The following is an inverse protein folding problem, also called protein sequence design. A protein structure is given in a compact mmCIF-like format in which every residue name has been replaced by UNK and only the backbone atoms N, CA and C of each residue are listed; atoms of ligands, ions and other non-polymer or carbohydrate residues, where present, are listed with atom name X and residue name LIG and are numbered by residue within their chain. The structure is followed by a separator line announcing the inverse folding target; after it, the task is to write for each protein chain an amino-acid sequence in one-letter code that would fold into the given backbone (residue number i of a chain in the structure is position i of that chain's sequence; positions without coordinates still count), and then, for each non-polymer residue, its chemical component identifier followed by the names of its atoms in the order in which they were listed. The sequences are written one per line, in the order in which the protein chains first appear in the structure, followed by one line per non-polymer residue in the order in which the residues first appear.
data_IF_837950925496
#
_entry.id   IF_837950925496
#
_cell.length_a   1.000
_cell.length_b   1.000
_cell.length_c   1.000
_cell.angle_alpha   90.00
_cell.angle_beta   90.00
_cell.angle_gamma   90.00
#
_symmetry.space_group_name_H-M   'P 1'
#
loop_
_entity.id
_entity.type
_entity.pdbx_description
1 polymer ?
#
# COMPACT_ATOMS: atom_id res chain seq x y z
N UNK A 1 -18.83 -5.82 -7.50
CA UNK A 1 -18.14 -4.62 -6.27
C UNK A 1 -17.63 -4.85 -5.27
N UNK A 2 -17.55 -3.77 -4.64
CA UNK A 2 -16.70 -4.12 -3.32
C UNK A 2 -17.10 -4.57 -2.09
N UNK A 3 -16.77 -5.09 -1.36
CA UNK A 3 -17.13 -5.60 -0.09
C UNK A 3 -17.81 -4.10 0.81
N UNK A 4 -16.55 -3.39 0.82
CA UNK A 4 -16.29 -1.97 1.45
C UNK A 4 -15.88 -0.91 1.03
N UNK A 5 -16.75 0.20 0.52
CA UNK A 5 -16.42 1.47 -0.15
C UNK A 5 -16.19 3.02 0.82
N UNK A 6 -15.08 2.96 0.97
CA UNK A 6 -15.49 4.32 1.72
C UNK A 6 -14.87 5.62 0.44
N UNK A 7 -15.68 6.44 0.55
CA UNK A 7 -15.45 7.72 -0.78
C UNK A 7 -15.84 9.23 -0.27
N UNK A 8 -16.34 9.72 -1.72
CA UNK A 8 -16.45 11.21 -0.99
C UNK A 8 -15.27 11.87 0.03
N UNK A 9 -15.81 12.64 0.91
CA UNK A 9 -15.13 13.37 1.93
C UNK A 9 -15.11 12.97 2.88
N UNK A 10 -15.31 11.69 2.79
CA UNK A 10 -15.23 10.82 4.13
C UNK A 10 -13.68 11.07 4.74
N UNK A 11 -13.43 10.83 6.23
CA UNK A 11 -12.67 10.71 7.09
C UNK A 11 -12.47 10.31 8.30
N UNK A 12 -12.03 10.00 9.48
CA UNK A 12 -11.77 9.48 10.69
C UNK A 12 -12.85 8.28 10.43
N UNK A 13 -12.89 7.19 9.97
CA UNK A 13 -12.50 5.85 9.69
C UNK A 13 -12.31 4.62 10.24
N UNK A 14 -12.86 3.42 10.95
CA UNK A 14 -12.23 2.54 11.60
C UNK A 14 -13.15 1.20 10.76
N UNK A 15 -12.14 0.22 10.66
CA UNK A 15 -12.43 -1.30 9.53
C UNK A 15 -12.39 -2.12 10.41
N UNK A 16 -12.95 -3.01 11.35
CA UNK A 16 -12.49 -4.05 11.83
C UNK A 16 -13.17 -4.79 12.40
N UNK A 17 -12.83 -6.26 12.84
CA UNK A 17 -13.40 -7.53 13.03
C UNK A 17 -14.47 -7.69 12.17
N UNK A 18 -14.34 -7.54 11.02
CA UNK A 18 -14.94 -8.01 9.43
C UNK A 18 -14.56 -9.46 8.87
N UNK A 19 -15.23 -10.03 8.32
CA UNK A 19 -15.01 -11.51 7.46
C UNK A 19 -15.39 -11.03 6.23
N UNK A 20 -14.87 -10.49 5.19
CA UNK A 20 -15.23 -10.16 3.92
C UNK A 20 -14.69 -11.23 2.85
N UNK A 21 -15.53 -11.58 1.89
CA UNK A 21 -15.10 -12.84 0.54
C UNK A 21 -16.72 -12.63 0.06
N UNK A 22 -15.98 -13.44 -1.23
CA UNK A 22 -16.77 -13.38 -2.72
C UNK A 22 -16.79 -11.72 -3.06
N UNK A 23 -16.07 -10.98 -3.36
CA UNK A 23 -16.43 -9.96 -3.47
C UNK A 23 -15.96 -9.69 -5.15
N UNK A 24 -16.21 -8.84 -5.71
CA UNK A 24 -15.74 -8.87 -7.31
C UNK A 24 -15.04 -8.15 -8.07
N UNK A 25 -14.79 -6.97 -6.86
CA UNK A 25 -12.83 -6.31 -7.54
C UNK A 25 -12.22 -5.90 -6.01
N UNK A 26 -12.68 -5.30 -5.25
CA UNK A 26 -11.53 -5.04 -3.76
C UNK A 26 -12.98 -5.08 -2.96
N UNK A 27 -12.45 -6.32 -1.46
CA UNK A 27 -13.17 -6.22 -0.51
C UNK A 27 -12.82 -5.17 0.43
N UNK A 28 -12.21 -4.10 0.40
CA UNK A 28 -11.75 -2.81 1.20
C UNK A 28 -11.32 -1.86 0.08
N UNK A 29 -12.07 -1.05 -0.14
CA UNK A 29 -11.61 0.44 -1.04
C UNK A 29 -11.68 1.58 -0.45
N UNK A 30 -10.72 2.13 0.01
CA UNK A 30 -10.64 3.84 0.19
C UNK A 30 -9.85 4.70 -0.55
N UNK A 31 -10.88 5.06 -1.19
CA UNK A 31 -10.59 6.37 -2.10
C UNK A 31 -11.01 7.19 -2.67
N UNK A 32 -11.26 8.41 -3.18
CA UNK A 32 -12.07 9.04 -4.16
C UNK A 32 -11.36 9.95 -4.77
N UNK A 33 -11.73 9.22 -5.97
CA UNK A 33 -11.37 9.66 -7.55
C UNK A 33 -12.35 11.14 -7.73
N UNK A 34 -11.45 12.02 -7.98
CA UNK A 34 -11.47 13.53 -8.45
C UNK A 34 -13.02 13.24 -9.79
N UNK A 35 -13.63 14.30 -9.41
CA UNK A 35 -14.84 14.42 -10.87
C UNK A 35 -15.17 16.00 -10.98
N UNK A 36 -15.71 16.16 -11.97
CA UNK A 36 -15.81 17.68 -12.59
C UNK A 36 -15.76 18.73 -11.17
N UNK A 37 -16.55 18.06 -10.08
CA UNK A 37 -16.38 19.28 -8.72
C UNK A 37 -15.57 19.04 -8.37
N UNK A 38 -14.26 18.46 -8.72
CA UNK A 38 -13.22 18.92 -8.01
C UNK A 38 -13.00 19.12 -6.53
N UNK A 39 -13.68 18.63 -5.79
CA UNK A 39 -13.90 18.47 -4.29
C UNK A 39 -12.78 17.46 -3.58
N UNK A 40 -13.05 16.44 -4.19
CA UNK A 40 -11.96 15.35 -3.96
C UNK A 40 -10.36 15.56 -4.89
N UNK A 41 -10.22 16.09 -5.20
CA UNK A 41 -8.81 16.48 -6.07
C UNK A 41 -7.40 17.16 -4.48
N UNK A 42 -6.29 16.99 -5.16
CA UNK A 42 -5.51 17.27 -3.78
C UNK A 42 -5.24 18.81 -3.15
N UNK A 43 -5.51 19.67 -3.55
CA UNK A 43 -5.78 20.89 -3.42
C UNK A 43 -7.14 21.52 -2.44
N UNK A 44 -7.56 20.51 -2.65
CA UNK A 44 -9.57 20.66 -2.16
C UNK A 44 -9.70 19.70 -1.06
N UNK A 45 -9.06 18.44 -1.08
CA UNK A 45 -9.53 17.56 0.14
C UNK A 45 -8.10 16.55 0.30
N UNK A 46 -8.15 16.16 2.29
CA UNK A 46 -7.38 15.10 2.74
C UNK A 46 -7.89 14.12 3.04
N UNK A 47 -7.94 13.09 2.83
CA UNK A 47 -8.70 11.79 3.81
C UNK A 47 -7.66 11.64 4.96
N UNK A 48 -8.30 11.43 6.18
CA UNK A 48 -7.29 11.27 7.24
C UNK A 48 -8.10 10.23 8.11
N UNK A 49 -7.12 9.72 8.96
CA UNK A 49 -7.90 9.05 10.04
C UNK A 49 -8.40 7.93 9.77
N UNK A 50 -7.75 6.56 8.61
CA UNK A 50 -8.21 5.48 8.61
C UNK A 50 -7.12 4.87 8.93
N UNK A 51 -7.94 4.07 9.72
CA UNK A 51 -7.80 2.26 10.12
C UNK A 51 -7.69 1.48 9.66
N UNK A 52 -7.78 0.40 9.53
CA UNK A 52 -8.20 -1.05 8.62
C UNK A 52 -7.41 -2.21 9.48
N UNK A 53 -8.26 -2.83 10.53
CA UNK A 53 -6.98 -3.71 11.56
C UNK A 53 -9.00 -4.64 11.66
N UNK A 54 -7.45 -5.93 12.20
CA UNK A 54 -8.10 -6.96 12.54
C UNK A 54 -9.34 -7.82 11.77
N UNK A 55 -8.94 -7.73 10.47
CA UNK A 55 -10.11 -7.86 9.67
C UNK A 55 -9.43 -9.50 8.89
N UNK A 56 -10.63 -10.16 8.51
CA UNK A 56 -10.43 -11.96 8.04
C UNK A 56 -10.86 -10.86 6.17
N UNK A 57 -10.05 -10.89 5.58
CA UNK A 57 -10.08 -11.16 3.93
C UNK A 57 -9.96 -11.80 3.37
N UNK A 58 -10.38 -12.68 2.03
CA UNK A 58 -10.19 -13.92 1.39
C UNK A 58 -11.27 -14.55 0.13
N UNK A 59 -10.71 -15.14 -0.10
CA UNK A 59 -11.83 -15.38 -1.46
C UNK A 59 -11.88 -14.52 -2.37
N UNK A 60 -11.35 -14.01 -3.19
CA UNK A 60 -11.26 -12.73 -3.90
C UNK A 60 -11.22 -12.35 -5.64
N UNK A 61 -11.59 -12.31 -6.84
CA UNK A 61 -10.52 -11.68 -7.61
C UNK A 61 -9.92 -10.60 -7.95
N UNK A 62 -9.87 -9.80 -7.22
CA UNK A 62 -9.05 -8.35 -6.90
C UNK A 62 -8.56 -8.46 -5.98
N UNK A 63 -8.16 -7.09 -5.52
CA UNK A 63 -7.39 -6.61 -4.33
C UNK A 63 -8.11 -6.90 -3.21
N UNK A 64 -6.89 -7.28 -2.09
CA UNK A 64 -7.84 -7.33 -0.73
C UNK A 64 -7.65 -6.32 -0.24
N UNK A 65 -6.96 -5.16 -0.11
CA UNK A 65 -7.63 -3.65 0.46
C UNK A 65 -6.56 -2.49 -0.18
N UNK A 66 -7.56 -1.70 -0.72
CA UNK A 66 -6.88 -1.17 -1.97
C UNK A 66 -6.97 0.69 -1.49
N UNK A 67 -5.90 1.17 -0.78
CA UNK A 67 -6.30 2.62 0.25
C UNK A 67 -5.23 3.52 -1.44
N UNK A 68 -6.12 4.76 -1.86
CA UNK A 68 -5.65 6.30 -2.14
C UNK A 68 -5.98 5.55 -3.81
N UNK A 69 -5.45 6.76 -4.62
CA UNK A 69 -5.53 6.53 -6.08
C UNK A 69 -4.33 6.44 -6.92
N UNK A 70 -3.89 5.71 -7.39
CA UNK A 70 -2.99 4.69 -8.37
C UNK A 70 -2.50 5.97 -8.79
N UNK A 71 -3.10 6.98 -9.41
CA UNK A 71 -2.90 8.24 -10.32
C UNK A 71 -2.17 9.37 -9.54
N UNK A 72 -1.71 9.16 -9.25
CA UNK A 72 -0.84 10.27 -8.37
C UNK A 72 -0.06 11.06 -8.77
N UNK A 73 0.55 11.14 -10.02
CA UNK A 73 0.71 11.98 -10.93
C UNK A 73 -0.05 12.74 -11.34
N UNK A 74 -1.41 12.19 -11.12
CA UNK A 74 -2.37 13.03 -12.38
C UNK A 74 -3.76 11.82 -12.77
N UNK A 75 -4.98 12.23 -12.90
CA UNK A 75 -6.22 11.88 -13.97
C UNK A 75 -6.93 12.81 -14.57
N UNK A 76 -6.85 12.04 -15.79
CA UNK A 76 -7.59 12.81 -16.66
C UNK A 76 -8.91 12.57 -16.39
N UNK A 77 -9.75 14.05 -16.31
CA UNK A 77 -11.59 14.17 -16.11
C UNK A 77 -11.89 15.03 -17.30
N UNK A 78 -13.32 14.73 -17.53
CA UNK A 78 -14.29 15.74 -18.41
C UNK A 78 -14.45 16.59 -17.51
N UNK A 79 -14.28 17.77 -18.06
CA UNK A 79 -15.06 19.26 -17.22
C UNK A 79 -15.40 20.26 -18.08
N UNK A 80 -16.73 19.80 -18.92
CA UNK A 80 -18.13 20.28 -19.78
C UNK A 80 -17.44 19.96 -21.54
N UNK A 81 -16.83 20.85 -21.90
CA UNK A 81 -16.35 19.97 -24.01
C UNK A 81 -15.18 19.82 -23.39
N UNK A 82 -14.18 20.13 -22.34
CA UNK A 82 -12.49 19.71 -22.30
C UNK A 82 -12.45 18.49 -21.18
N UNK A 83 -11.30 18.22 -21.68
CA UNK A 83 -10.65 17.48 -20.52
C UNK A 83 -9.54 18.25 -19.80
N UNK A 84 -9.41 18.00 -18.57
CA UNK A 84 -8.48 18.74 -17.84
C UNK A 84 -7.82 17.17 -17.01
N UNK A 85 -6.32 17.58 -16.75
CA UNK A 85 -5.76 16.37 -15.58
C UNK A 85 -5.87 17.32 -14.17
N UNK A 86 -6.05 16.12 -13.19
CA UNK A 86 -6.09 17.19 -11.79
C UNK A 86 -5.27 15.54 -10.82
N UNK A 87 -5.09 16.05 -10.11
CA UNK A 87 -4.52 15.86 -8.99
C UNK A 87 -5.36 14.71 -8.06
N UNK A 88 -5.26 13.49 -7.96
CA UNK A 88 -6.25 13.25 -6.66
C UNK A 88 -6.05 13.66 -5.44
N UNK A 89 -6.88 13.30 -4.07
CA UNK A 89 -6.34 13.60 -3.31
C UNK A 89 -5.73 12.97 -2.56
N UNK A 90 -4.83 13.42 -1.45
CA UNK A 90 -4.08 12.16 -0.83
C UNK A 90 -4.58 11.77 0.64
N UNK A 91 -4.09 11.22 1.01
CA UNK A 91 -4.40 10.02 2.27
C UNK A 91 -3.49 10.00 3.17
N UNK A 92 -3.86 10.78 5.05
CA UNK A 92 -2.91 10.90 6.01
C UNK A 92 -3.31 10.57 7.14
N UNK A 93 -2.49 10.06 8.01
CA UNK A 93 -2.84 9.29 9.36
C UNK A 93 -3.46 7.78 9.16
N UNK A 94 -2.70 6.95 8.04
CA UNK A 94 -3.03 6.05 8.00
C UNK A 94 -2.40 4.60 9.05
N UNK A 95 -3.06 3.57 8.97
CA UNK A 95 -2.99 2.65 9.60
C UNK A 95 -3.62 1.53 9.15
N UNK A 96 -3.02 0.34 8.52
CA UNK A 96 -3.00 -0.70 8.22
C UNK A 96 -2.52 -1.95 9.18
N UNK A 97 -2.80 -2.67 9.89
CA UNK A 97 -2.38 -4.01 10.94
C UNK A 97 -3.34 -5.27 11.41
N UNK A 98 -2.46 -6.10 11.91
CA UNK A 98 -3.21 -7.24 12.05
C UNK A 98 -3.64 -7.99 11.47
N UNK A 99 -4.37 -7.24 10.02
CA UNK A 99 -5.28 -8.62 9.15
C UNK A 99 -4.47 -9.50 8.68
N UNK A 100 -5.16 -10.58 8.33
CA UNK A 100 -5.40 -11.44 7.52
C UNK A 100 -5.93 -11.32 5.88
N UNK A 101 -5.28 -11.04 4.97
CA UNK A 101 -5.58 -11.56 3.31
C UNK A 101 -5.47 -12.23 2.68
N UNK A 102 -5.83 -13.29 2.43
CA UNK A 102 -5.42 -14.35 1.75
C UNK A 102 -6.49 -14.52 0.73
N UNK A 103 -6.01 -15.78 -0.80
CA UNK A 103 -6.73 -16.14 -1.69
C UNK A 103 -6.84 -15.04 -2.91
N UNK A 104 -6.42 -13.73 -3.13
CA UNK A 104 -6.79 -12.95 -4.05
C UNK A 104 -6.19 -12.87 -4.90
N UNK A 105 -7.03 -12.30 -5.76
CA UNK A 105 -7.03 -12.39 -7.31
C UNK A 105 -5.71 -11.76 -7.86
N UNK A 106 -5.56 -10.40 -7.24
CA UNK A 106 -4.35 -9.49 -7.26
C UNK A 106 -3.87 -9.13 -6.50
N UNK A 107 -3.44 -7.93 -6.19
CA UNK A 107 -2.52 -7.45 -5.01
C UNK A 107 -2.93 -7.46 -3.78
N UNK A 108 -2.26 -8.09 -2.40
CA UNK A 108 -3.09 -8.30 -1.06
C UNK A 108 -3.78 -7.25 -0.88
N UNK A 109 -2.72 -5.82 -0.58
CA UNK A 109 -2.56 -4.82 -0.09
C UNK A 109 -2.24 -4.05 -0.92
N UNK A 110 -2.27 -2.67 -1.59
CA UNK A 110 -2.17 -1.64 -1.98
C UNK A 110 -2.42 -0.23 -0.90
N UNK A 111 -1.57 0.72 -1.27
CA UNK A 111 -1.46 1.67 -0.77
C UNK A 111 -0.56 2.73 -1.71
N UNK A 112 -1.96 3.73 -1.94
CA UNK A 112 -1.17 4.87 -2.90
C UNK A 112 -1.36 6.33 -2.66
N UNK A 113 -0.55 7.35 -3.08
CA UNK A 113 -1.15 8.51 -2.42
C UNK A 113 -1.14 8.86 -1.05
N UNK A 114 -0.77 8.06 -0.37
CA UNK A 114 -0.62 8.17 1.00
C UNK A 114 0.75 8.85 1.74
N UNK A 115 0.59 10.25 1.84
CA UNK A 115 1.87 11.02 1.44
C UNK A 115 2.72 11.44 3.13
N UNK A 116 1.75 10.79 4.53
CA UNK A 116 2.14 11.43 5.61
C UNK A 116 1.92 9.78 6.79
N UNK A 117 2.27 9.77 7.74
CA UNK A 117 1.85 9.14 8.91
C UNK A 117 0.79 8.08 8.37
N UNK A 118 1.73 7.30 7.65
CA UNK A 118 1.02 5.79 6.96
C UNK A 118 2.05 4.56 8.14
N UNK A 119 1.38 3.86 8.16
CA UNK A 119 1.83 2.73 9.01
C UNK A 119 1.26 1.58 8.51
N UNK A 120 1.67 0.47 7.98
CA UNK A 120 1.64 -1.09 7.61
C UNK A 120 1.62 -2.03 8.33
N UNK A 121 1.54 -2.50 9.03
CA UNK A 121 2.51 -3.40 9.90
C UNK A 121 1.47 -4.51 10.31
N UNK A 122 2.14 -6.17 11.02
CA UNK A 122 1.82 -7.02 11.35
C UNK A 122 0.97 -7.93 10.33
N UNK A 123 0.64 -7.59 9.35
CA UNK A 123 -0.29 -7.90 8.95
C UNK A 123 0.32 -9.47 8.11
N UNK A 124 -1.26 -10.02 7.66
CA UNK A 124 -0.35 -11.56 7.18
C UNK A 124 -1.29 -11.53 5.54
N UNK A 125 -0.03 -12.01 4.61
CA UNK A 125 -1.03 -11.56 3.66
C UNK A 125 -0.02 -12.85 3.09
N UNK A 126 -1.31 -13.71 2.44
CA UNK A 126 -0.74 -14.88 1.90
C UNK A 126 -1.62 -15.68 0.71
N UNK A 127 -0.88 -15.93 -0.45
CA UNK A 127 -1.67 -16.82 -1.64
C UNK A 127 -2.50 -15.70 -2.44
N UNK A 128 -1.57 -14.42 -2.81
CA UNK A 128 -2.07 -13.80 -3.30
C UNK A 128 -1.93 -13.57 -4.99
N UNK A 129 -2.18 -12.86 -5.52
CA UNK A 129 -1.99 -12.10 -7.16
C UNK A 129 -2.25 -14.13 -8.11
N UNK A 130 -3.48 -14.56 -7.79
CA UNK A 130 -3.63 -15.72 -8.10
C UNK A 130 -4.06 -15.88 -9.60
N UNK A 131 -4.77 -14.56 -10.14
CA UNK A 131 -4.92 -14.30 -11.62
C UNK A 131 -3.83 -14.26 -12.72
N UNK A 132 -2.46 -13.70 -11.71
CA UNK A 132 -1.27 -13.87 -12.58
C UNK A 132 -1.26 -12.21 -13.48
N UNK A 133 -1.99 -11.35 -13.18
CA UNK A 133 -1.97 -10.15 -14.18
C UNK A 133 -0.82 -9.45 -13.70
N UNK A 134 0.31 -9.52 -14.75
CA UNK A 134 1.45 -8.69 -14.49
C UNK A 134 1.91 -7.39 -13.79
N UNK A 135 0.34 -6.40 -13.52
CA UNK A 135 0.86 -5.28 -12.67
C UNK A 135 -0.12 -5.25 -11.80
N UNK A 136 -0.63 -6.22 -11.06
CA UNK A 136 -1.41 -6.59 -10.07
C UNK A 136 -1.73 -7.84 -9.19
N UNK A 137 0.04 -8.04 -8.71
CA UNK A 137 0.44 -9.46 -8.12
C UNK A 137 1.29 -9.13 -7.37
N UNK A 138 1.19 -8.27 -6.48
CA UNK A 138 2.33 -7.88 -5.03
C UNK A 138 1.03 -8.21 -3.86
N UNK A 139 2.22 -8.60 -2.80
CA UNK A 139 1.74 -9.15 -1.75
C UNK A 139 1.46 -7.90 -0.86
N UNK A 140 2.31 -6.78 -0.65
CA UNK A 140 2.13 -5.53 -0.47
C UNK A 140 2.29 -4.45 -1.64
N UNK A 141 1.77 -3.43 -2.14
CA UNK A 141 2.05 -2.59 -3.03
C UNK A 141 2.08 -1.08 -2.95
N UNK A 142 3.53 -0.76 -2.91
CA UNK A 142 3.50 0.84 -2.29
C UNK A 142 3.73 1.83 -3.15
N UNK A 143 2.62 2.27 -3.71
CA UNK A 143 2.07 3.17 -4.83
C UNK A 143 2.76 3.98 -4.96
N UNK A 144 2.80 5.23 -5.75
CA UNK A 144 3.17 6.27 -5.91
C UNK A 144 2.60 7.30 -5.28
N UNK A 145 3.88 8.05 -4.62
CA UNK A 145 3.39 9.44 -3.23
C UNK A 145 2.87 8.91 -1.90
N UNK A 146 3.08 7.75 -1.84
CA UNK A 146 3.35 6.81 -0.68
C UNK A 146 4.42 7.24 0.31
N UNK A 147 4.29 7.75 1.70
CA UNK A 147 5.31 7.92 2.57
C UNK A 147 5.08 7.23 3.88
N UNK A 148 6.02 6.12 4.38
CA UNK A 148 5.76 5.77 5.42
C UNK A 148 6.17 4.45 6.07
N UNK A 149 5.87 3.67 7.03
CA UNK A 149 6.62 2.42 7.56
C UNK A 149 5.88 1.19 7.19
N UNK A 150 6.97 0.19 6.72
CA UNK A 150 5.84 -0.76 6.30
C UNK A 150 7.08 -1.82 6.67
N UNK A 151 6.14 -2.48 7.83
CA UNK A 151 6.78 -3.94 8.97
C UNK A 151 6.40 -4.58 9.77
N UNK A 152 6.95 -5.49 9.85
CA UNK A 152 6.54 -6.86 10.72
C UNK A 152 5.19 -7.92 9.92
N UNK A 153 5.17 -7.24 8.97
CA UNK A 153 4.54 -8.10 8.11
C UNK A 153 4.53 -9.91 7.70
N UNK A 154 3.67 -10.57 7.55
CA UNK A 154 4.21 -11.68 7.15
C UNK A 154 3.51 -11.96 5.43
N UNK A 155 4.39 -12.15 4.60
CA UNK A 155 3.91 -12.41 3.20
C UNK A 155 4.65 -13.68 2.43
N UNK A 156 3.75 -14.34 1.92
CA UNK A 156 3.96 -15.74 1.49
C UNK A 156 3.59 -16.65 0.31
N UNK A 157 3.47 -17.17 -0.26
CA UNK A 157 3.04 -17.59 -1.29
C UNK A 157 2.36 -17.18 -2.46
N UNK A 158 2.53 -16.56 -2.84
CA UNK A 158 2.33 -15.49 -3.85
C UNK A 158 2.78 -15.43 -5.45
N UNK A 159 2.50 -15.09 -6.55
CA UNK A 159 2.72 -14.98 -7.85
C UNK A 159 3.31 -14.18 -8.18
N UNK A 160 3.68 -13.09 -7.88
CA UNK A 160 4.32 -11.83 -7.92
C UNK A 160 5.46 -11.41 -6.57
N UNK A 161 5.53 -10.51 -6.54
CA UNK A 161 6.60 -9.53 -5.84
C UNK A 161 5.94 -9.83 -3.89
N UNK A 162 6.78 -9.86 -2.96
CA UNK A 162 6.13 -9.94 -1.65
C UNK A 162 5.94 -8.47 -1.55
N UNK A 163 6.66 -7.41 -1.61
CA UNK A 163 6.68 -6.09 -1.67
C UNK A 163 7.46 -5.61 -2.88
N UNK A 164 6.39 -4.58 -3.57
CA UNK A 164 6.87 -3.95 -4.20
C UNK A 164 6.72 -2.26 -4.47
N UNK A 165 7.45 -1.75 -4.50
CA UNK A 165 7.55 0.06 -4.34
C UNK A 165 7.79 0.59 -5.70
N UNK A 166 6.55 0.84 -6.03
CA UNK A 166 6.52 2.30 -7.32
C UNK A 166 7.12 3.83 -7.72
N UNK A 167 7.67 4.05 -6.35
CA UNK A 167 8.40 5.34 -5.89
C UNK A 167 7.85 6.51 -6.06
N UNK A 168 8.06 7.76 -5.46
CA UNK A 168 7.95 8.99 -5.14
C UNK A 168 7.28 8.55 -3.78
N UNK A 169 8.19 8.91 -2.77
CA UNK A 169 7.70 8.75 -1.50
C UNK A 169 8.88 8.09 -0.52
N UNK A 170 9.42 9.09 0.81
CA UNK A 170 10.26 7.89 1.38
C UNK A 170 9.30 6.82 1.98
N UNK A 171 9.85 5.42 1.99
CA UNK A 171 9.17 3.98 2.51
C UNK A 171 10.25 3.42 3.31
N UNK A 172 10.18 3.42 4.96
CA UNK A 172 11.17 2.31 5.48
C UNK A 172 10.60 0.82 6.05
N UNK A 173 11.11 0.08 4.91
CA UNK A 173 10.81 -1.47 4.89
C UNK A 173 11.56 -2.28 5.83
N UNK A 174 11.02 -3.08 7.21
CA UNK A 174 11.89 -3.49 7.72
C UNK A 174 11.30 -4.45 8.51
N UNK A 175 11.79 -5.55 9.11
CA UNK A 175 11.40 -6.82 10.30
C UNK A 175 10.17 -7.69 9.48
N UNK A 176 9.47 -7.36 7.86
CA UNK A 176 9.18 -8.16 7.54
C UNK A 176 9.16 -9.82 7.10
N UNK A 177 8.86 -10.45 6.90
CA UNK A 177 9.04 -12.07 6.57
C UNK A 177 8.24 -12.10 5.30
N UNK A 178 9.02 -12.62 4.26
CA UNK A 178 8.76 -12.95 2.45
C UNK A 178 9.33 -14.33 2.40
N UNK A 179 8.23 -14.84 2.29
CA UNK A 179 8.74 -16.45 1.72
C UNK A 179 7.71 -16.84 0.39
N UNK A 180 8.51 -17.70 -0.19
CA UNK A 180 7.85 -17.97 -1.52
C UNK A 180 6.99 -17.12 -2.22
N UNK A 181 7.32 -16.10 -2.96
CA UNK A 181 6.96 -15.02 -3.37
C UNK A 181 7.50 -15.26 -4.72
N UNK A 182 6.45 -14.92 -5.72
CA UNK A 182 6.58 -15.42 -7.09
C UNK A 182 7.66 -14.85 -8.03
N UNK A 183 8.09 -15.00 -9.33
CA UNK A 183 9.17 -14.81 -9.95
C UNK A 183 8.56 -13.18 -10.62
N UNK A 184 8.51 -11.78 -10.46
CA UNK A 184 8.78 -11.10 -10.98
C UNK A 184 10.39 -10.65 -11.64
N UNK A 185 10.23 -10.06 -12.87
CA UNK A 185 11.17 -9.64 -13.71
C UNK A 185 12.08 -8.87 -13.51
N UNK A 186 12.04 -8.20 -11.72
CA UNK A 186 12.69 -7.28 -10.98
C UNK A 186 12.60 -8.07 -9.23
N UNK A 187 13.75 -8.60 -9.41
CA UNK A 187 13.82 -9.24 -7.94
C UNK A 187 14.58 -7.61 -6.99
N UNK A 188 13.09 -7.15 -6.08
CA UNK A 188 13.58 -6.44 -5.19
C UNK A 188 13.87 -7.50 -3.89
N UNK A 189 15.67 -7.88 -3.87
CA UNK A 189 15.85 -8.45 -2.74
C UNK A 189 15.72 -7.42 -1.81
N UNK A 190 14.74 -7.63 -0.69
CA UNK A 190 14.90 -7.77 0.58
C UNK A 190 16.08 -7.16 1.09
N UNK A 191 16.49 -5.91 1.23
CA UNK A 191 17.89 -5.90 2.54
C UNK A 191 17.66 -6.29 3.51
N UNK A 192 17.76 -7.08 3.66
CA UNK A 192 18.43 -7.35 4.89
C UNK A 192 18.45 -6.11 6.05
N UNK A 193 17.91 -6.57 7.05
CA UNK A 193 18.13 -5.04 8.20
C UNK A 193 19.21 -4.71 7.79
N UNK A 194 20.05 -3.58 7.65
CA UNK A 194 20.81 -2.90 7.67
C UNK A 194 20.92 -2.95 9.73
N UNK A 195 21.78 -3.61 9.89
CA UNK A 195 22.23 -3.57 11.88
C UNK A 195 22.72 -2.57 11.93
N UNK A 196 23.07 -1.71 12.83
CA UNK A 196 23.47 -0.65 13.19
C UNK A 196 25.13 -1.27 13.48
N UNK A 197 25.59 -0.59 12.16
CA UNK A 197 26.97 -0.50 12.08
C UNK A 197 27.81 -0.31 13.42
N UNK A 198 28.82 -1.37 14.30
CA UNK A 198 29.47 -1.11 15.23
C UNK A 198 30.58 0.30 15.03
N UNK A 199 30.36 1.22 15.72
CA UNK A 199 31.15 2.92 15.65
C UNK A 199 32.90 2.55 15.38
N UNK A 200 32.98 2.68 14.34
CA UNK A 200 34.76 2.42 14.43
C UNK A 200 34.99 3.34 15.45
N UNK A 201 36.07 2.79 15.95
CA UNK A 201 37.13 3.39 17.11
C UNK A 201 37.76 4.46 15.99
N UNK A 202 38.01 5.35 16.54
CA UNK A 202 39.18 6.38 15.46
C UNK A 202 40.56 5.37 16.11
N UNK A 203 41.23 5.15 14.64
CA UNK A 203 42.54 4.45 14.92
C UNK A 203 43.39 5.36 15.34
N UNK A 204 44.17 5.30 17.33
CA UNK A 204 45.14 5.76 17.59
C UNK A 204 46.81 6.27 16.59
N UNK A 205 47.08 7.31 15.92
CA UNK A 205 48.41 7.55 15.75
C UNK A 205 49.50 7.31 16.55
N UNK A 206 49.97 6.78 16.08
CA UNK A 206 51.60 6.32 16.44
C UNK A 206 52.47 7.46 16.26
N UNK A 207 53.02 8.11 17.78
CA UNK A 207 54.17 9.30 17.34
C UNK A 207 55.00 8.41 16.84
N UNK A 208 55.88 9.69 15.74
CA UNK A 208 56.72 9.27 15.08
C UNK A 208 57.94 10.08 15.91
N UNK A 209 59.14 8.79 16.02
CA UNK A 209 60.23 8.97 16.44
C UNK A 209 61.07 10.07 15.66
#
# INVERSE_FOLDING_TARGET
GNGITVYGLSTGIEIDHLEIFDTKFSSIMVKSDPTATLETTRDSFTMRKIHIHDNYIHDLPGEGIYVGSSAYLGLQISSGDSTITVLPHVIRDLEVFDNVVEHTGWDGIQISSADSSVNVYNNIVRDYGELKDASQQAGILIGGGTTGNFYNNEIYNGSGSGIELLGIGDNYVYNNVITNSGYNSFPVTASTALTPTESIAPTESSPMM
#
